data_IF_879641489619
#
_entry.id   IF_879641489619
#
_cell.length_a   1.000
_cell.length_b   1.000
_cell.length_c   1.000
_cell.angle_alpha   90.00
_cell.angle_beta   90.00
_cell.angle_gamma   90.00
#
_symmetry.space_group_name_H-M   'P 1'
#
loop_
_entity.id
_entity.type
_entity.pdbx_description
1 polymer ?
#
# COMPACT_ATOMS: atom_id res chain seq x y z
N UNK A 1 12.78 -11.41 -7.09
CA UNK A 1 11.76 -10.47 -7.15
C UNK A 1 10.66 -11.74 -6.27
N UNK A 2 10.17 -11.47 -5.35
CA UNK A 2 8.99 -12.46 -5.04
C UNK A 2 8.16 -12.36 -6.14
N UNK A 3 7.37 -13.02 -6.47
CA UNK A 3 6.32 -13.34 -7.34
C UNK A 3 4.94 -12.41 -6.50
N UNK A 4 4.57 -11.48 -7.25
CA UNK A 4 3.05 -10.88 -6.33
C UNK A 4 2.16 -11.89 -6.44
N UNK A 5 1.93 -12.58 -4.58
CA UNK A 5 1.33 -13.52 -4.41
C UNK A 5 -0.73 -12.80 -4.67
N UNK A 6 -1.10 -12.67 -5.86
CA UNK A 6 -2.09 -12.74 -5.42
C UNK A 6 -3.33 -13.76 -5.54
N UNK A 7 -3.30 -15.36 -5.30
CA UNK A 7 -3.66 -16.20 -5.35
C UNK A 7 -5.26 -16.16 -4.23
N UNK A 8 -5.24 -15.11 -3.52
CA UNK A 8 -6.58 -14.54 -2.56
C UNK A 8 -7.43 -14.18 -3.28
N UNK A 9 -7.04 -13.66 -4.22
CA UNK A 9 -8.07 -12.71 -5.51
C UNK A 9 -8.09 -14.07 -6.54
N UNK A 10 -9.87 -13.81 -6.53
CA UNK A 10 -10.54 -14.57 -8.17
C UNK A 10 -9.98 -13.78 -9.18
N UNK A 11 -10.03 -13.81 -10.43
CA UNK A 11 -9.62 -12.86 -11.92
C UNK A 11 -10.18 -11.51 -11.79
N UNK A 12 -11.90 -12.16 -11.72
CA UNK A 12 -12.60 -11.22 -11.76
C UNK A 12 -12.52 -9.94 -10.26
N UNK A 13 -11.99 -9.97 -9.61
CA UNK A 13 -11.60 -9.07 -7.83
C UNK A 13 -10.12 -8.52 -8.23
N UNK A 14 -9.26 -8.67 -9.34
CA UNK A 14 -8.15 -8.09 -9.27
C UNK A 14 -8.03 -6.66 -10.04
N UNK A 15 -9.55 -6.34 -10.46
CA UNK A 15 -9.56 -5.08 -11.46
C UNK A 15 -10.91 -3.89 -9.95
N UNK A 16 -11.11 -5.05 -8.80
CA UNK A 16 -12.20 -4.32 -7.70
C UNK A 16 -11.24 -2.97 -6.48
N UNK A 17 -11.60 -2.45 -5.96
CA UNK A 17 -11.23 -2.24 -4.78
C UNK A 17 -11.26 -2.75 -3.50
N UNK A 18 -10.12 -2.88 -3.05
CA UNK A 18 -9.72 -3.64 -1.62
C UNK A 18 -11.00 -3.61 -0.72
N UNK A 19 -11.80 -2.16 -0.39
CA UNK A 19 -12.50 -2.48 0.20
C UNK A 19 -13.95 -2.78 -0.27
N UNK A 20 -14.03 -3.53 -1.58
CA UNK A 20 -15.63 -4.39 -1.81
C UNK A 20 -14.71 -5.63 -1.83
N UNK A 21 -13.66 -6.08 -1.71
CA UNK A 21 -13.13 -7.83 -1.37
C UNK A 21 -12.86 -8.33 0.18
N UNK A 22 -13.19 -6.86 0.87
CA UNK A 22 -12.59 -7.02 2.45
C UNK A 22 -13.48 -7.72 2.87
N UNK A 23 -14.24 -8.40 2.86
CA UNK A 23 -15.44 -9.56 3.28
C UNK A 23 -14.46 -10.75 3.66
N UNK A 24 -13.17 -11.14 2.51
CA UNK A 24 -12.94 -12.31 2.30
C UNK A 24 -11.42 -11.94 3.40
N UNK A 25 -11.71 -11.31 4.01
CA UNK A 25 -10.78 -10.54 5.25
C UNK A 25 -11.29 -10.76 6.66
N UNK A 26 -11.00 -12.25 7.53
CA UNK A 26 -11.88 -12.06 8.25
C UNK A 26 -11.46 -11.37 9.87
N UNK A 27 -12.38 -10.78 10.10
CA UNK A 27 -12.67 -9.48 11.41
C UNK A 27 -12.04 -8.27 10.53
N UNK A 28 -11.93 -7.41 9.70
CA UNK A 28 -11.88 -6.62 8.88
C UNK A 28 -12.98 -5.98 8.54
N UNK A 29 -13.01 -4.76 8.48
CA UNK A 29 -14.01 -4.14 8.96
C UNK A 29 -14.00 -2.82 8.11
N UNK A 30 -14.59 -2.12 6.71
CA UNK A 30 -14.52 -1.16 6.36
C UNK A 30 -14.82 0.56 7.35
N UNK A 31 -14.80 0.34 8.74
CA UNK A 31 -15.21 1.63 9.65
C UNK A 31 -14.12 1.44 10.02
N UNK A 32 -13.45 2.52 10.55
CA UNK A 32 -12.51 2.85 11.34
C UNK A 32 -11.15 3.07 10.27
N UNK A 33 -10.28 4.11 10.82
CA UNK A 33 -8.89 4.67 9.88
C UNK A 33 -8.20 3.21 9.51
N UNK A 34 -7.08 3.64 8.43
CA UNK A 34 -6.34 2.09 7.78
C UNK A 34 -4.88 3.40 7.76
N UNK A 35 -4.01 1.95 8.08
CA UNK A 35 -2.72 2.64 7.88
C UNK A 35 -2.51 1.95 6.95
N UNK A 36 -1.74 2.65 5.15
CA UNK A 36 -1.70 2.23 4.25
C UNK A 36 0.21 2.36 3.71
N UNK A 37 1.03 1.89 3.56
CA UNK A 37 2.49 2.07 3.99
C UNK A 37 3.25 3.22 4.63
N UNK A 38 2.44 3.01 5.90
CA UNK A 38 2.72 4.31 6.87
C UNK A 38 2.07 5.13 6.86
N UNK A 39 0.73 5.61 5.88
CA UNK A 39 -0.44 6.75 6.11
C UNK A 39 -1.51 6.04 6.30
N UNK A 40 -1.79 7.28 7.57
CA UNK A 40 -3.07 6.65 8.19
C UNK A 40 -3.91 7.46 6.95
N UNK A 41 -5.19 6.83 6.81
CA UNK A 41 -6.25 7.19 6.57
C UNK A 41 -7.93 7.11 7.44
N UNK A 42 -8.54 7.94 7.77
CA UNK A 42 -9.82 7.86 8.23
C UNK A 42 -10.91 7.52 7.57
N UNK A 43 -10.80 7.22 6.99
CA UNK A 43 -11.22 6.43 5.75
C UNK A 43 -10.96 5.32 4.62
N UNK A 44 -11.43 4.07 4.10
CA UNK A 44 -10.72 3.54 3.31
C UNK A 44 -10.16 4.01 1.92
N UNK A 45 -9.09 4.23 1.97
CA UNK A 45 -8.62 4.51 0.41
C UNK A 45 -9.05 4.07 -0.76
N UNK A 46 -9.01 4.72 -2.24
CA UNK A 46 -8.94 4.30 -3.45
C UNK A 46 -7.95 3.22 -3.49
N UNK A 47 -8.07 1.92 -3.16
CA UNK A 47 -6.67 0.85 -3.50
C UNK A 47 -7.14 -0.35 -4.19
N UNK A 48 -6.54 -0.44 -5.21
CA UNK A 48 -6.95 -1.77 -5.84
C UNK A 48 -6.64 -3.05 -5.42
N UNK A 49 -7.62 -3.96 -5.19
CA UNK A 49 -6.85 -5.16 -4.37
C UNK A 49 -5.67 -5.99 -4.41
N UNK A 50 -5.52 -6.04 -6.44
CA UNK A 50 -4.50 -6.73 -7.31
C UNK A 50 -3.31 -5.79 -6.59
N UNK A 51 -3.26 -4.75 -6.26
CA UNK A 51 -1.80 -3.99 -5.84
C UNK A 51 -1.71 -4.06 -4.26
N UNK A 52 -2.27 -5.10 -3.42
CA UNK A 52 -2.23 -5.50 -2.12
C UNK A 52 -1.39 -6.77 -1.55
N UNK A 53 0.13 -6.49 -1.10
CA UNK A 53 0.61 -7.64 -0.88
C UNK A 53 0.04 -8.19 0.94
N UNK A 54 -0.46 -7.38 1.64
CA UNK A 54 -0.05 -7.91 3.19
C UNK A 54 -1.72 -7.10 3.55
N UNK A 55 -2.28 -7.59 4.58
CA UNK A 55 -2.94 -6.85 5.15
C UNK A 55 -3.01 -7.30 6.41
N UNK A 56 -3.33 -6.68 7.48
CA UNK A 56 -2.48 -6.79 9.15
C UNK A 56 -3.98 -6.37 9.43
N UNK A 57 -4.34 -7.02 10.81
CA UNK A 57 -5.85 -6.66 11.61
C UNK A 57 -5.49 -6.25 12.64
N UNK A 58 -5.44 -4.71 13.18
CA UNK A 58 -5.02 -4.50 14.37
C UNK A 58 -5.90 -4.95 15.36
N UNK A 59 -5.53 -5.72 16.46
CA UNK A 59 -6.17 -5.91 17.78
C UNK A 59 -5.42 -5.90 18.62
N UNK A 60 -4.47 -5.49 18.93
CA UNK A 60 -4.16 -4.92 19.95
C UNK A 60 -3.91 -3.19 20.64
N UNK A 61 -4.60 -3.53 21.54
CA UNK A 61 -4.69 -1.61 22.19
C UNK A 61 -3.38 -0.79 22.13
N UNK A 62 -2.22 -1.52 22.21
CA UNK A 62 -1.16 -0.47 21.90
C UNK A 62 -0.57 0.06 21.19
N UNK A 63 -0.92 -0.87 19.64
CA UNK A 63 -0.86 -0.90 18.34
C UNK A 63 -1.90 0.04 17.94
N UNK A 64 -2.92 0.35 18.00
CA UNK A 64 -4.27 1.01 17.91
C UNK A 64 -3.91 2.24 18.54
N UNK A 65 -2.89 2.49 19.52
CA UNK A 65 -3.05 4.14 20.29
C UNK A 65 -1.95 4.20 19.18
N UNK A 66 -0.54 3.37 18.68
CA UNK A 66 0.13 4.52 17.53
C UNK A 66 -0.30 5.00 16.46
N UNK A 67 -1.05 3.84 15.63
CA UNK A 67 -1.79 4.00 14.53
C UNK A 67 -2.88 4.42 14.40
N UNK A 68 -3.37 4.69 15.43
CA UNK A 68 -5.29 5.02 15.38
C UNK A 68 -6.54 4.27 14.58
N UNK A 69 -5.73 3.03 14.28
CA UNK A 69 -6.15 2.34 13.02
C UNK A 69 -6.98 1.07 13.28
N UNK A 70 -7.29 0.02 12.41
CA UNK A 70 -8.20 -1.41 12.80
C UNK A 70 -7.64 -1.77 11.87
N UNK A 71 -6.75 -1.49 10.69
CA UNK A 71 -6.53 -2.03 9.37
C UNK A 71 -4.90 -1.81 8.72
N UNK A 72 -3.83 -2.26 8.72
CA UNK A 72 -2.60 -2.04 8.21
C UNK A 72 -2.12 -2.82 6.82
N UNK A 73 -2.52 -2.48 5.66
CA UNK A 73 -2.47 -2.69 4.60
C UNK A 73 -0.45 -2.39 3.95
N UNK A 74 -0.43 -2.84 3.34
CA UNK A 74 1.35 -2.75 2.24
C UNK A 74 0.93 -3.18 1.00
N UNK A 75 1.16 -2.36 0.12
CA UNK A 75 1.12 -2.69 -1.17
C UNK A 75 2.55 -2.96 -2.01
N UNK A 76 2.13 -3.69 -2.81
CA UNK A 76 3.20 -3.91 -3.67
C UNK A 76 3.98 -2.95 -4.72
N UNK A 77 5.16 -2.71 -4.72
CA UNK A 77 5.70 -1.48 -5.37
C UNK A 77 6.68 -1.71 -6.49
N UNK A 78 6.42 -2.21 -7.73
CA UNK A 78 7.39 -3.26 -8.65
C UNK A 78 8.57 -2.34 -9.02
N UNK A 79 9.42 -2.79 -9.64
CA UNK A 79 10.94 -2.14 -9.82
C UNK A 79 10.30 -1.32 -11.43
N UNK A 80 9.50 -1.46 -12.42
CA UNK A 80 8.91 -0.32 -13.09
C UNK A 80 8.55 0.54 -12.68
N UNK A 81 7.76 0.53 -11.37
CA UNK A 81 7.50 1.79 -10.83
C UNK A 81 8.20 2.55 -10.31
N UNK A 82 9.35 2.05 -8.97
CA UNK A 82 10.09 2.61 -8.58
C UNK A 82 10.78 3.42 -9.27
N UNK A 83 11.49 2.78 -10.99
CA UNK A 83 12.44 3.30 -12.11
C UNK A 83 11.37 4.23 -12.57
N UNK A 84 9.96 4.34 -13.00
CA UNK A 84 8.99 5.34 -13.16
C UNK A 84 9.41 6.94 -13.23
N UNK A 85 9.44 7.38 -14.23
CA UNK A 85 9.77 9.20 -14.36
C UNK A 85 8.51 9.84 -13.48
N UNK A 86 7.14 9.13 -13.51
CA UNK A 86 5.96 9.37 -12.45
C UNK A 86 6.12 9.38 -11.21
N UNK A 87 7.30 8.42 -11.12
CA UNK A 87 7.78 8.48 -9.30
C UNK A 87 8.34 9.74 -9.28
N UNK A 88 7.73 10.24 -8.23
CA UNK A 88 8.40 11.87 -7.80
C UNK A 88 9.71 11.77 -6.93
N UNK A 89 9.73 10.65 -5.97
CA UNK A 89 11.12 10.44 -5.63
C UNK A 89 12.30 9.80 -6.66
N UNK A 90 12.09 9.09 -7.62
CA UNK A 90 13.19 8.39 -9.02
C UNK A 90 13.01 9.75 -9.10
N UNK A 91 12.42 10.82 -9.34
CA UNK A 91 12.66 12.45 -10.27
C UNK A 91 13.36 12.88 -9.15
N UNK A 92 13.32 12.87 -8.17
CA UNK A 92 14.23 13.34 -7.19
C UNK A 92 15.41 13.22 -6.55
N UNK A 93 15.39 12.06 -6.68
CA UNK A 93 17.10 11.12 -6.67
C UNK A 93 17.88 11.88 -8.43
N UNK A 94 17.10 11.16 -9.00
CA UNK A 94 17.89 11.39 -10.60
C UNK A 94 17.90 13.16 -10.47
N UNK A 95 17.52 14.14 -10.09
CA UNK A 95 18.26 15.37 -10.04
C UNK A 95 19.14 15.84 -9.19
N UNK A 96 18.93 15.10 -7.97
CA UNK A 96 20.30 15.09 -6.93
C UNK A 96 21.44 14.13 -7.75
N UNK A 97 21.62 13.44 -8.17
CA UNK A 97 22.45 13.10 -8.70
C UNK A 97 23.04 13.77 -9.90
N UNK A 98 22.07 14.12 -10.81
CA UNK A 98 22.64 15.55 -11.83
C UNK A 98 23.20 16.75 -11.01
N UNK A 99 22.70 17.42 -10.24
CA UNK A 99 23.32 18.45 -9.36
C UNK A 99 25.05 17.83 -8.64
N UNK A 100 25.08 16.77 -8.27
CA UNK A 100 26.20 16.11 -7.42
C UNK A 100 27.16 15.94 -8.75
N UNK A 101 26.79 15.21 -10.05
CA UNK A 101 27.91 15.60 -11.67
C UNK A 101 28.67 16.87 -11.93
N UNK A 102 27.72 17.96 -11.55
CA UNK A 102 27.76 19.35 -12.25
C UNK A 102 28.70 19.98 -10.89
N UNK A 103 28.37 19.62 -9.75
CA UNK A 103 29.55 19.92 -8.49
C UNK A 103 31.27 19.53 -8.93
N UNK A 104 31.18 18.34 -9.89
CA UNK A 104 32.48 17.80 -9.28
C UNK A 104 33.25 18.39 -11.27
#
# INVERSE_FOLDING_TARGET
>A
MDPVNTSWLEPHEMHLELKDVLRKVPGASRAGDWEVDGITYQSPPVIYASQVKYIERVTSFVQASNCRCNLIVKTIVTNKELKSRKNELNRLNQRNKKRKKNKK
#
